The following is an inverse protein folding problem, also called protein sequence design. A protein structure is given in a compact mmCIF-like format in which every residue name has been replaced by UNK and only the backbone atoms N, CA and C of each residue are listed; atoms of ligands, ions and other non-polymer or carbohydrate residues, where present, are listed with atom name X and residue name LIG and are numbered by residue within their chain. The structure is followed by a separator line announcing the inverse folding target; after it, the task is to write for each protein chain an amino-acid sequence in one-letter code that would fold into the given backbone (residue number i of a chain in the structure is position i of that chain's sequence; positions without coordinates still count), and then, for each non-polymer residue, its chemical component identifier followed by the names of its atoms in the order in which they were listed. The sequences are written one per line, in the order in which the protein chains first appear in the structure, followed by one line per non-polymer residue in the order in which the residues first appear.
data_IF_568853623731
#
_entry.id   IF_568853623731
#
_cell.length_a   1.000
_cell.length_b   1.000
_cell.length_c   1.000
_cell.angle_alpha   90.00
_cell.angle_beta   90.00
_cell.angle_gamma   90.00
#
_symmetry.space_group_name_H-M   'P 1'
#
loop_
_entity.id
_entity.type
_entity.pdbx_description
1 polymer ?
#
# COMPACT_ATOMS: atom_id res chain seq x y z
N UNK A 1 1.07 22.39 11.43
CA UNK A 1 1.71 21.37 10.68
C UNK A 1 2.05 20.51 10.84
N UNK A 2 2.08 19.35 9.98
CA UNK A 2 2.64 17.64 10.11
C UNK A 2 3.95 17.93 9.31
N UNK A 3 4.79 17.61 10.00
CA UNK A 3 6.02 17.66 9.91
C UNK A 3 6.64 16.09 9.00
N UNK A 4 5.56 15.18 8.96
CA UNK A 4 5.78 14.04 8.91
C UNK A 4 6.30 13.35 7.53
N UNK A 5 4.99 13.41 6.72
CA UNK A 5 5.46 13.17 5.44
C UNK A 5 6.31 13.56 4.66
N UNK A 6 6.22 15.43 5.09
CA UNK A 6 7.56 15.59 4.43
C UNK A 6 8.74 15.60 5.28
N UNK A 7 9.66 15.58 6.70
CA UNK A 7 10.41 14.68 6.82
C UNK A 7 11.20 13.56 6.18
N UNK A 8 10.49 13.02 6.09
CA UNK A 8 10.16 11.05 5.35
C UNK A 8 10.97 11.69 3.76
N UNK A 9 9.67 12.41 3.21
CA UNK A 9 10.31 12.75 1.83
C UNK A 9 11.02 13.88 1.61
N UNK A 10 11.37 14.60 1.97
CA UNK A 10 12.35 15.63 2.75
C UNK A 10 14.10 14.97 2.36
N UNK A 11 14.17 13.77 2.72
CA UNK A 11 15.50 13.28 2.64
C UNK A 11 15.45 13.04 1.37
N UNK A 12 14.52 12.81 0.44
CA UNK A 12 14.45 11.88 -1.10
C UNK A 12 14.16 12.88 -1.99
N UNK A 13 13.34 14.13 -1.72
CA UNK A 13 12.62 14.63 -2.28
C UNK A 13 12.25 16.11 -2.35
N UNK A 14 13.38 16.79 -1.60
CA UNK A 14 13.56 18.50 -1.02
C UNK A 14 13.43 19.45 -2.52
N UNK A 15 13.02 18.96 -3.71
CA UNK A 15 12.15 19.87 -4.61
C UNK A 15 11.40 19.59 -5.40
N UNK A 16 10.31 18.44 -5.05
CA UNK A 16 8.93 18.66 -5.56
C UNK A 16 8.01 18.98 -4.34
N UNK A 17 7.26 19.83 -4.85
CA UNK A 17 5.90 20.11 -4.08
C UNK A 17 4.61 19.27 -4.28
N UNK A 18 4.50 18.78 -3.03
CA UNK A 18 3.70 17.74 -2.99
C UNK A 18 1.89 18.12 -3.61
N UNK A 19 1.09 17.62 -3.90
CA UNK A 19 -0.35 17.55 -3.97
C UNK A 19 -0.59 17.82 -3.22
N UNK A 20 -1.69 18.70 -2.68
CA UNK A 20 -2.41 19.07 -1.33
C UNK A 20 -2.96 18.00 -0.56
N UNK A 21 -3.90 17.08 -1.73
CA UNK A 21 -4.10 15.66 -0.54
C UNK A 21 -2.86 14.86 0.24
N UNK A 22 -1.40 15.00 -0.12
CA UNK A 22 -0.40 14.76 0.99
C UNK A 22 -0.04 15.30 1.90
N UNK A 23 -0.31 16.86 1.74
CA UNK A 23 0.50 18.05 2.77
C UNK A 23 -0.34 17.44 4.10
N UNK A 24 -0.65 17.20 4.50
CA UNK A 24 -1.33 16.99 5.48
C UNK A 24 -2.15 15.87 5.93
N UNK A 25 -1.32 14.94 5.03
CA UNK A 25 -2.15 13.13 5.68
C UNK A 25 -1.00 12.44 6.17
N UNK A 26 -1.51 12.72 7.75
CA UNK A 26 -0.80 11.76 9.13
C UNK A 26 -0.89 10.55 8.84
N UNK A 27 -1.70 10.06 8.62
CA UNK A 27 -2.07 8.38 8.51
C UNK A 27 -1.10 8.25 7.67
N UNK A 28 -1.15 8.40 6.66
CA UNK A 28 -0.31 8.42 5.43
C UNK A 28 1.17 7.92 5.98
N UNK A 29 1.49 9.02 6.16
CA UNK A 29 2.94 9.53 6.85
C UNK A 29 3.29 8.38 8.02
N UNK A 30 2.69 8.47 8.96
CA UNK A 30 2.62 7.71 10.14
C UNK A 30 2.77 6.23 9.49
N UNK A 31 1.77 5.51 8.68
CA UNK A 31 2.09 3.94 7.94
C UNK A 31 3.32 3.82 7.06
N UNK A 32 3.60 5.29 6.30
CA UNK A 32 4.75 4.67 5.77
C UNK A 32 6.06 4.63 6.79
N UNK A 33 6.29 5.79 7.55
CA UNK A 33 7.43 5.90 8.82
C UNK A 33 7.35 4.32 8.99
N UNK A 34 6.30 3.93 9.82
CA UNK A 34 5.97 2.29 10.73
C UNK A 34 6.23 1.34 9.54
N UNK A 35 6.09 1.53 8.43
CA UNK A 35 6.40 0.16 7.58
C UNK A 35 8.07 0.73 7.01
N UNK A 36 9.09 2.03 7.24
CA UNK A 36 10.05 1.64 6.90
C UNK A 36 10.98 1.53 8.25
N UNK A 37 9.96 1.68 9.62
CA UNK A 37 10.69 1.35 10.99
C UNK A 37 10.91 -0.72 10.84
N UNK A 38 9.84 -1.28 10.00
CA UNK A 38 9.90 -2.38 10.47
C UNK A 38 11.11 -2.92 9.06
N UNK A 39 10.73 -2.22 7.74
CA UNK A 39 11.51 -2.48 6.90
C UNK A 39 13.45 -2.46 7.20
N UNK A 40 13.42 -1.89 7.79
CA UNK A 40 14.92 -1.71 8.01
C UNK A 40 15.46 -1.83 9.51
N UNK A 41 14.57 -2.57 10.55
CA UNK A 41 14.96 -2.74 11.92
C UNK A 41 15.34 -2.07 12.63
N UNK A 42 15.31 -0.46 12.42
CA UNK A 42 15.72 0.72 12.34
C UNK A 42 16.70 0.51 14.27
N UNK A 43 15.90 0.14 14.98
CA UNK A 43 16.53 0.35 16.96
C UNK A 43 17.45 -0.55 17.04
N UNK A 44 17.63 -1.56 15.93
CA UNK A 44 18.35 -2.89 16.08
C UNK A 44 17.63 -3.84 16.72
N UNK A 45 16.72 -3.21 18.07
CA UNK A 45 16.24 -4.33 19.16
C UNK A 45 14.88 -5.39 18.51
N UNK A 46 14.82 -4.98 17.32
CA UNK A 46 13.64 -5.50 17.06
C UNK A 46 13.96 -6.31 15.67
N UNK A 47 15.40 -6.17 15.13
CA UNK A 47 15.85 -7.19 14.37
C UNK A 47 15.87 -8.94 14.87
N UNK A 48 15.00 -9.49 14.26
CA UNK A 48 14.06 -11.16 14.95
C UNK A 48 15.51 -11.70 14.46
N UNK A 49 16.57 -11.43 13.73
CA UNK A 49 17.78 -12.20 13.69
C UNK A 49 17.20 -13.57 12.76
N UNK A 50 16.07 -13.67 12.13
CA UNK A 50 15.47 -14.80 10.84
C UNK A 50 15.05 -14.29 9.59
N UNK A 51 14.66 -15.30 9.11
CA UNK A 51 14.37 -15.33 7.51
C UNK A 51 14.25 -13.59 6.95
N UNK A 52 13.68 -12.71 7.70
CA UNK A 52 13.52 -11.12 7.34
C UNK A 52 12.82 -11.05 5.79
N UNK A 53 11.66 -11.63 6.58
CA UNK A 53 10.71 -11.81 4.81
C UNK A 53 9.42 -10.74 5.20
N UNK A 54 8.96 -11.05 6.59
CA UNK A 54 7.58 -9.40 6.45
C UNK A 54 8.72 -8.43 6.52
N UNK A 55 9.44 -8.22 7.12
CA UNK A 55 10.74 -6.80 7.06
C UNK A 55 11.18 -6.14 5.38
N UNK A 56 11.18 -7.73 4.69
CA UNK A 56 11.54 -7.37 3.22
C UNK A 56 10.29 -7.25 2.17
N UNK A 57 8.99 -7.13 2.46
CA UNK A 57 7.81 -7.19 1.89
C UNK A 57 7.59 -5.88 2.73
N UNK A 58 7.47 -5.06 3.60
CA UNK A 58 7.42 -3.86 4.58
C UNK A 58 8.34 -2.65 3.46
N UNK A 59 9.99 -3.74 3.15
CA UNK A 59 10.56 -2.30 2.56
C UNK A 59 9.79 -2.38 0.79
N UNK A 60 9.46 -3.67 0.44
CA UNK A 60 8.88 -3.38 -0.58
C UNK A 60 7.53 -2.53 -1.05
N UNK A 61 6.60 -2.36 0.26
CA UNK A 61 5.29 -1.72 0.07
C UNK A 61 6.03 -0.49 0.20
N UNK A 62 6.95 -0.10 1.06
CA UNK A 62 7.67 1.37 1.20
C UNK A 62 8.16 1.77 0.55
N UNK A 63 8.60 1.17 -0.69
CA UNK A 63 9.14 1.83 -2.26
C UNK A 63 7.72 1.61 -3.10
N UNK A 64 7.24 0.90 -2.59
CA UNK A 64 5.30 0.99 -4.11
C UNK A 64 4.70 2.33 -3.83
N UNK A 65 4.83 2.70 -2.22
CA UNK A 65 4.44 3.63 -1.57
C UNK A 65 4.79 4.89 -1.87
N UNK A 66 6.00 5.48 -1.75
CA UNK A 66 7.49 6.55 -1.85
C UNK A 66 6.99 6.64 -3.54
N UNK A 67 7.40 5.48 -4.50
CA UNK A 67 6.98 6.06 -6.29
C UNK A 67 5.38 6.26 -6.08
N UNK A 68 4.52 5.97 -5.59
CA UNK A 68 2.73 6.26 -5.82
C UNK A 68 3.01 7.40 -5.65
N UNK A 69 3.64 8.06 -4.48
CA UNK A 69 3.90 9.37 -3.89
C UNK A 69 4.04 10.23 -4.78
N UNK A 70 5.69 10.28 -4.97
CA UNK A 70 6.35 10.56 -6.04
C UNK A 70 5.47 10.68 -7.41
N UNK A 71 4.97 9.60 -8.48
CA UNK A 71 4.20 10.05 -9.47
C UNK A 71 2.83 10.64 -9.91
N UNK A 72 2.41 10.54 -8.43
CA UNK A 72 1.22 11.28 -7.98
C UNK A 72 2.09 12.62 -7.89
N UNK A 73 2.78 13.36 -7.19
CA UNK A 73 2.97 14.65 -7.24
C UNK A 73 3.84 15.29 -8.69
N UNK A 74 4.17 14.25 -9.49
CA UNK A 74 4.09 14.76 -11.17
C UNK A 74 2.93 14.85 -11.80
N UNK A 75 1.81 14.26 -11.39
CA UNK A 75 0.45 14.04 -11.81
C UNK A 75 0.36 13.04 -13.28
N UNK A 76 0.94 11.64 -12.61
CA UNK A 76 0.95 10.44 -13.30
C UNK A 76 0.48 9.48 -12.32
N UNK A 77 -0.98 10.20 -12.41
CA UNK A 77 -1.90 8.94 -11.53
C UNK A 77 -2.44 8.08 -11.90
N UNK A 78 -2.70 7.45 -12.82
CA UNK A 78 -2.17 5.84 -13.61
C UNK A 78 -1.62 5.13 -12.91
N UNK A 79 -0.08 5.75 -13.16
CA UNK A 79 0.87 4.85 -12.73
C UNK A 79 1.01 4.62 -11.06
N UNK A 80 0.45 5.95 -10.59
CA UNK A 80 0.37 5.80 -8.86
C UNK A 80 -0.44 4.70 -8.45
N UNK A 81 -1.81 4.70 -9.40
CA UNK A 81 -2.13 4.09 -8.69
C UNK A 81 -2.32 2.14 -9.38
N UNK A 82 -1.41 1.90 -10.12
CA UNK A 82 -0.68 0.95 -10.54
C UNK A 82 -0.13 0.18 -9.12
N UNK A 83 0.90 0.85 -8.84
CA UNK A 83 1.85 0.88 -7.62
C UNK A 83 0.79 0.65 -6.68
N UNK A 84 -0.55 1.37 -6.17
CA UNK A 84 -1.41 1.07 -5.23
C UNK A 84 -2.50 -0.42 -5.45
N UNK A 85 -2.45 -0.91 -6.53
CA UNK A 85 -3.10 -1.97 -6.68
C UNK A 85 -2.02 -2.87 -6.31
N UNK A 86 -0.37 -3.10 -6.59
CA UNK A 86 0.41 -3.67 -5.89
C UNK A 86 0.69 -3.65 -4.50
N UNK A 87 0.33 -3.03 -3.67
CA UNK A 87 0.51 -2.68 -2.80
C UNK A 87 -0.97 -3.42 -2.06
N UNK A 88 -1.86 -3.30 -2.63
CA UNK A 88 -3.27 -3.64 -2.28
C UNK A 88 -3.31 -5.33 -2.35
N UNK A 89 -2.32 -6.37 -3.34
CA UNK A 89 -1.35 -7.42 -3.31
C UNK A 89 -1.52 -8.03 -2.46
N UNK A 90 -0.07 -6.81 -1.65
CA UNK A 90 0.97 -7.34 -0.81
C UNK A 90 0.03 -7.07 0.72
N UNK A 91 -1.29 -6.52 0.62
CA UNK A 91 -1.72 -6.31 1.72
C UNK A 91 -2.50 -7.36 2.25
N UNK A 92 -3.42 -8.18 0.75
CA UNK A 92 -3.80 -8.91 0.90
C UNK A 92 -3.08 -10.53 1.43
N UNK A 93 -1.79 -10.59 0.85
CA UNK A 93 -1.19 -11.94 1.60
C UNK A 93 -1.04 -11.32 3.05
N UNK A 94 -0.48 -9.89 3.62
CA UNK A 94 -0.13 -10.21 5.32
C UNK A 94 -1.27 -10.73 5.56
N UNK A 95 -2.87 -10.08 5.56
CA UNK A 95 -3.79 -10.41 5.40
C UNK A 95 -4.22 -12.18 6.03
N UNK A 96 -4.03 -12.37 4.43
CA UNK A 96 -3.89 -13.97 4.77
C UNK A 96 -2.68 -15.00 5.58
N UNK A 97 -1.68 -14.75 5.35
CA UNK A 97 -0.58 -15.16 6.46
C UNK A 97 -1.01 -14.56 7.67
N UNK A 98 -1.85 -13.55 8.16
CA UNK A 98 -2.46 -13.47 9.56
C UNK A 98 -3.39 -14.18 9.95
N UNK A 99 -3.96 -14.63 8.84
CA UNK A 99 -5.19 -15.37 9.04
C UNK A 99 -4.78 -17.43 9.33
N UNK A 100 -3.86 -17.28 8.67
CA UNK A 100 -3.64 -19.07 8.25
C UNK A 100 -2.08 -18.79 8.61
N UNK A 101 -1.69 -18.22 9.88
CA UNK A 101 0.12 -18.55 10.17
C UNK A 101 0.61 -19.92 9.75
N UNK A 102 0.04 -21.09 9.96
CA UNK A 102 0.35 -22.62 9.96
C UNK A 102 1.13 -22.02 7.98
N UNK A 103 0.51 -21.50 7.31
CA UNK A 103 0.44 -21.48 5.78
C UNK A 103 1.94 -20.72 5.61
N UNK A 104 2.23 -19.88 6.35
CA UNK A 104 3.63 -19.44 6.00
C UNK A 104 4.84 -19.94 5.53
N UNK A 105 5.19 -21.02 5.96
CA UNK A 105 5.92 -22.02 5.63
C UNK A 105 5.89 -22.72 4.02
N UNK A 106 4.82 -22.92 4.26
CA UNK A 106 4.32 -23.59 2.65
C UNK A 106 4.60 -22.40 1.61
N UNK A 107 4.15 -21.31 2.17
CA UNK A 107 3.96 -19.92 1.37
C UNK A 107 5.56 -19.77 0.64
N UNK A 108 6.81 -19.74 1.65
CA UNK A 108 7.78 -19.31 1.69
C UNK A 108 8.34 -20.22 0.77
N UNK A 109 8.02 -21.38 0.87
CA UNK A 109 8.72 -22.64 0.41
C UNK A 109 8.22 -22.92 -1.31
N UNK A 110 6.98 -22.29 -1.39
CA UNK A 110 6.10 -22.58 -2.71
C UNK A 110 6.64 -22.57 -4.01
N UNK A 111 6.88 -23.49 -4.67
CA UNK A 111 7.64 -23.58 -5.98
C UNK A 111 6.55 -22.93 -6.92
N UNK A 112 6.49 -22.56 -8.25
CA UNK A 112 6.14 -21.41 -9.19
C UNK A 112 4.62 -21.91 -9.20
N UNK A 113 4.37 -23.70 -9.56
CA UNK A 113 3.72 -23.59 -9.95
C UNK A 113 2.40 -24.28 -8.71
N UNK A 114 2.96 -24.09 -7.23
CA UNK A 114 1.88 -24.11 -6.10
C UNK A 114 1.61 -22.69 -5.68
N UNK A 115 2.51 -21.76 -5.92
CA UNK A 115 2.51 -20.40 -6.09
C UNK A 115 1.06 -19.79 -6.79
N UNK A 116 1.46 -20.25 -8.09
CA UNK A 116 0.30 -20.09 -8.97
C UNK A 116 -1.46 -20.54 -8.73
N UNK A 117 -1.53 -21.60 -8.41
CA UNK A 117 -2.13 -22.57 -8.09
C UNK A 117 -3.07 -22.07 -6.67
N UNK A 118 -2.37 -22.06 -5.67
CA UNK A 118 -3.01 -21.31 -4.05
C UNK A 118 -2.43 -20.19 -3.65
N UNK A 119 -1.46 -19.59 -3.94
CA UNK A 119 -0.78 -18.60 -3.39
C UNK A 119 -1.19 -17.21 -4.65
N UNK A 120 -1.85 -17.22 -5.41
CA UNK A 120 -2.36 -16.11 -6.23
C UNK A 120 -3.30 -14.99 -5.70
N UNK A 121 -2.93 -13.90 -6.25
CA UNK A 121 -3.63 -13.12 -5.78
C UNK A 121 -5.38 -13.17 -5.78
N UNK A 122 -5.81 -14.05 -6.58
CA UNK A 122 -7.67 -14.02 -6.90
C UNK A 122 -7.81 -15.36 -5.89
N UNK A 123 -6.72 -16.27 -5.40
CA UNK A 123 -6.61 -17.64 -4.50
C UNK A 123 -6.68 -17.01 -2.99
N UNK A 124 -5.74 -16.24 -2.74
CA UNK A 124 -5.83 -15.58 -1.63
C UNK A 124 -6.88 -14.69 -1.02
N UNK A 125 -7.23 -13.58 -2.04
CA UNK A 125 -7.93 -13.31 -1.57
C UNK A 125 -9.75 -13.61 -1.23
N UNK A 126 -10.04 -15.10 -2.29
CA UNK A 126 -11.71 -16.02 -2.01
C UNK A 126 -10.91 -16.38 -1.11
N UNK A 127 -9.37 -16.88 -0.15
CA UNK A 127 -9.64 -17.80 1.24
C UNK A 127 -10.19 -16.17 2.32
N UNK A 128 -9.60 -15.10 1.87
CA UNK A 128 -9.90 -14.40 3.03
C UNK A 128 -11.62 -14.22 3.34
N UNK A 129 -11.98 -14.08 2.12
CA UNK A 129 -13.36 -13.52 2.07
C UNK A 129 -13.92 -14.65 2.58
N UNK A 130 -13.50 -16.19 2.39
CA UNK A 130 -14.46 -16.95 3.03
C UNK A 130 -14.28 -17.17 4.76
N UNK A 131 -12.76 -16.56 5.45
CA UNK A 131 -12.82 -16.46 6.79
C UNK A 131 -14.14 -16.08 7.34
N UNK A 132 -14.71 -15.49 6.78
CA UNK A 132 -15.66 -14.31 7.14
C UNK A 132 -15.40 -13.27 8.51
N UNK A 133 -14.00 -13.71 9.54
CA UNK A 133 -13.64 -12.70 9.87
C UNK A 133 -12.83 -11.48 10.09
N UNK A 134 -12.77 -11.27 8.42
CA UNK A 134 -11.74 -9.60 7.73
C UNK A 134 -12.17 -9.91 6.40
N UNK A 135 -12.35 -8.71 6.46
CA UNK A 135 -12.60 -8.61 4.43
C UNK A 135 -10.96 -7.99 3.72
N UNK A 136 -11.20 -8.78 2.55
CA UNK A 136 -9.70 -8.79 1.73
C UNK A 136 -9.52 -7.11 2.06
N UNK A 137 -8.02 -6.29 2.16
CA UNK A 137 -7.60 -5.56 2.66
C UNK A 137 -7.92 -4.72 0.34
N UNK A 138 -7.62 -5.43 -0.23
CA UNK A 138 -8.46 -5.07 -1.65
C UNK A 138 -8.68 -6.21 -1.75
N UNK A 139 -10.52 -5.82 -2.59
CA UNK A 139 -11.14 -6.49 -2.41
C UNK A 139 -11.37 -6.83 -4.25
N UNK A 140 -12.33 -7.66 -4.47
CA UNK A 140 -12.53 -7.64 -6.12
C UNK A 140 -13.07 -6.11 -6.72
N UNK A 141 -14.04 -5.55 -6.36
CA UNK A 141 -14.53 -4.40 -6.66
C UNK A 141 -13.47 -3.57 -6.78
N UNK A 142 -12.73 -2.93 -5.93
CA UNK A 142 -11.29 -1.94 -5.92
C UNK A 142 -10.56 -2.74 -6.82
N UNK A 143 -9.93 -3.86 -6.89
CA UNK A 143 -9.18 -4.83 -7.28
C UNK A 143 -9.15 -4.38 -8.92
N UNK A 144 -10.84 -4.60 -9.48
CA UNK A 144 -11.11 -4.54 -10.86
C UNK A 144 -11.02 -3.41 -11.28
N UNK A 145 -12.04 -2.43 -10.63
CA UNK A 145 -11.71 -0.74 -10.77
C UNK A 145 -9.89 0.08 -11.23
N UNK A 146 -9.45 -0.62 -10.19
CA UNK A 146 -7.67 -0.20 -10.38
C UNK A 146 -7.30 -0.96 -11.52
N UNK A 147 -7.97 -2.29 -11.91
CA UNK A 147 -7.07 -2.74 -13.35
C UNK A 147 -7.85 -2.34 -14.78
N UNK A 148 -8.96 -1.78 -14.84
CA UNK A 148 -9.71 -1.19 -15.67
C UNK A 148 -9.14 0.18 -15.85
N UNK A 149 -8.94 0.89 -14.65
CA UNK A 149 -8.38 2.54 -14.82
C UNK A 149 -6.42 2.11 -15.74
N UNK A 150 -6.21 1.71 -14.94
CA UNK A 150 -4.40 1.45 -14.98
C UNK A 150 -3.89 0.68 -15.30
N UNK A 151 -4.39 -0.14 -16.05
CA UNK A 151 -3.37 -2.06 -16.09
C UNK A 151 -4.34 -1.95 -17.67
N UNK A 152 -5.47 -2.28 -17.75
CA UNK A 152 -5.57 -2.53 -18.73
C UNK A 152 -6.31 -1.56 -20.32
N UNK A 153 -4.94 -2.10 -21.20
CA UNK A 153 -5.70 -1.15 -22.45
C UNK A 153 -6.41 -1.68 -23.34
N UNK A 154 -7.43 -0.96 -23.16
CA UNK A 154 -8.89 -1.37 -24.50
C UNK A 154 -9.31 0.11 -25.03
N UNK A 155 -10.51 -0.14 -26.04
CA UNK A 155 -10.59 0.71 -27.01
C UNK A 155 -11.07 1.97 -26.23
N UNK A 156 -11.27 2.00 -25.22
CA UNK A 156 -11.83 2.78 -24.64
C UNK A 156 -10.81 3.96 -23.16
N UNK A 157 -9.83 3.05 -23.16
CA UNK A 157 -8.73 3.57 -22.66
C UNK A 157 -8.57 5.04 -22.76
N UNK A 158 -8.69 6.20 -21.46
CA UNK A 158 -9.07 7.42 -21.46
C UNK A 158 -7.56 7.83 -20.31
N UNK A 159 -6.51 7.90 -20.83
CA UNK A 159 -4.89 7.78 -20.07
C UNK A 159 -5.33 9.55 -19.35
N UNK A 160 -5.09 9.50 -17.70
CA UNK A 160 -4.43 10.65 -16.64
C UNK A 160 -5.96 11.63 -16.82
N UNK A 161 -6.97 10.65 -17.27
CA UNK A 161 -8.33 11.83 -17.24
C UNK A 161 -9.51 11.92 -15.83
N UNK A 162 -8.55 12.29 -15.07
CA UNK A 162 -9.36 12.75 -13.88
C UNK A 162 -10.51 14.09 -13.80
N UNK A 163 -9.82 14.87 -14.71
CA UNK A 163 -10.62 15.97 -14.31
C UNK A 163 -11.90 16.27 -14.81
N UNK A 164 -12.95 17.20 -14.49
CA UNK A 164 -14.35 17.53 -14.55
C UNK A 164 -14.37 17.26 -16.08
N UNK A 165 -13.44 17.62 -17.25
CA UNK A 165 -13.65 18.02 -18.39
C UNK A 165 -13.74 16.10 -19.42
N UNK A 166 -12.88 15.56 -18.14
CA UNK A 166 -12.99 13.79 -18.93
C UNK A 166 -11.83 14.01 -19.70
N UNK A 167 -10.48 14.95 -20.28
CA UNK A 167 -10.20 14.96 -20.73
C UNK A 167 -8.70 14.06 -20.45
N UNK A 168 -8.12 13.83 -21.45
CA UNK A 168 -6.99 12.51 -21.89
C UNK A 168 -5.67 13.71 -21.83
N UNK A 169 -4.87 13.28 -20.84
CA UNK A 169 -3.55 13.66 -20.45
C UNK A 169 -2.47 12.53 -20.59
N UNK A 170 -1.08 13.18 -21.82
CA UNK A 170 -0.18 12.50 -21.91
C UNK A 170 0.90 12.64 -21.45
N UNK A 171 1.48 12.18 -20.39
CA UNK A 171 2.49 12.60 -19.36
C UNK A 171 1.73 12.90 -18.13
N UNK A 172 2.26 14.03 -17.53
CA UNK A 172 2.09 14.50 -15.96
C UNK A 172 1.42 15.27 -15.61
N UNK A 173 0.23 15.67 -15.14
CA UNK A 173 -0.95 16.86 -15.61
C UNK A 173 -1.46 16.86 -14.24
N UNK A 174 -1.62 17.80 -13.76
CA UNK A 174 -1.90 17.90 -11.94
C UNK A 174 -3.48 18.46 -12.06
N UNK A 175 -4.18 17.06 -11.54
CA UNK A 175 -5.67 17.09 -11.12
C UNK A 175 -5.68 16.65 -9.62
N UNK A 176 -6.93 17.66 -9.06
CA UNK A 176 -7.26 17.28 -7.98
C UNK A 176 -7.85 16.17 -7.60
N UNK A 177 -8.76 15.48 -8.78
CA UNK A 177 -9.55 14.42 -8.25
C UNK A 177 -8.79 13.11 -8.69
N UNK A 178 -7.31 13.31 -9.12
CA UNK A 178 -6.56 12.32 -9.62
C UNK A 178 -5.73 12.12 -8.54
N UNK A 179 -4.89 13.54 -7.64
CA UNK A 179 -4.41 13.31 -6.66
C UNK A 179 -5.37 12.69 -5.26
N UNK A 180 -6.41 13.30 -4.92
CA UNK A 180 -7.45 12.76 -3.80
C UNK A 180 -7.48 11.46 -4.15
N UNK A 181 -7.76 10.78 -5.23
CA UNK A 181 -8.32 9.38 -5.30
C UNK A 181 -6.99 8.44 -4.90
N UNK A 182 -5.73 8.70 -5.76
CA UNK A 182 -4.47 7.98 -5.08
C UNK A 182 -4.51 8.39 -3.52
N UNK A 183 -4.39 9.32 -2.96
CA UNK A 183 -4.07 9.41 -1.77
C UNK A 183 -5.36 8.54 -0.62
N UNK A 184 -6.30 9.11 -0.90
CA UNK A 184 -7.45 8.13 -0.36
C UNK A 184 -6.98 6.09 -0.19
N UNK A 185 -6.86 6.08 -1.34
CA UNK A 185 -6.35 4.61 -1.63
C UNK A 185 -5.24 3.82 -1.42
N UNK A 186 -3.97 5.23 -1.53
CA UNK A 186 -2.57 4.88 -0.92
C UNK A 186 -2.54 4.51 0.61
N UNK A 187 -3.66 5.79 1.48
CA UNK A 187 -3.47 5.67 2.74
C UNK A 187 -4.38 4.53 3.33
N UNK A 188 -5.50 3.96 2.73
CA UNK A 188 -5.72 3.34 3.69
C UNK A 188 -5.00 1.61 3.40
N UNK A 189 -4.28 1.44 2.11
CA UNK A 189 -4.03 0.44 1.74
C UNK A 189 -2.21 0.47 2.82
N UNK A 190 -1.44 1.38 3.02
CA UNK A 190 -0.58 1.33 3.59
C UNK A 190 -0.65 1.53 5.22
N UNK A 191 -2.08 1.65 5.38
CA UNK A 191 -2.70 1.60 7.03
C UNK A 191 -2.78 -0.03 7.17
N UNK A 192 -3.19 -0.29 6.42
CA UNK A 192 -3.88 -2.04 6.55
C UNK A 192 -2.28 -3.06 6.32
N UNK A 193 -1.34 -2.08 5.46
CA UNK A 193 0.03 -3.02 5.72
C UNK A 193 0.99 -2.94 6.98
N UNK A 194 0.66 -1.74 7.43
CA UNK A 194 1.56 -1.50 8.83
C UNK A 194 0.93 -1.63 9.52
N UNK A 195 -0.10 -2.23 10.22
CA UNK A 195 -0.96 -2.60 11.41
C UNK A 195 -0.55 -4.26 11.05
N UNK A 196 -0.45 -4.93 9.83
CA UNK A 196 -0.43 -5.90 9.75
C UNK A 196 0.96 -6.63 9.74
N UNK A 197 1.96 -5.63 9.02
CA UNK A 197 3.24 -5.77 9.04
C UNK A 197 3.66 -6.00 10.59
N UNK A 198 3.06 -5.05 11.32
CA UNK A 198 3.73 -4.92 12.75
C UNK A 198 3.17 -5.73 13.89
N UNK A 199 1.80 -6.47 13.92
CA UNK A 199 1.26 -7.75 14.03
C UNK A 199 2.31 -8.84 13.85
N UNK A 200 2.56 -9.06 12.58
CA UNK A 200 3.00 -10.41 11.84
C UNK A 200 4.80 -10.12 12.31
N UNK A 201 5.46 -9.31 12.64
CA UNK A 201 6.89 -8.66 13.71
C UNK A 201 6.59 -8.69 15.36
N UNK A 202 5.29 -8.96 15.81
CA UNK A 202 5.61 -8.95 16.60
C UNK A 202 5.54 -7.38 17.59
N UNK A 203 5.21 -6.37 16.93
CA UNK A 203 5.98 -5.18 17.20
C UNK A 203 4.55 -4.41 17.87
N UNK A 204 4.23 -4.63 18.84
CA UNK A 204 2.67 -4.18 19.65
C UNK A 204 3.47 -2.63 19.86
N UNK A 205 4.24 -1.97 20.21
CA UNK A 205 4.27 -0.34 19.78
C UNK A 205 4.48 -0.20 19.21
N UNK A 206 4.38 -0.35 17.64
CA UNK A 206 4.30 -0.14 16.43
C UNK A 206 2.86 -0.26 15.86
N UNK A 207 2.25 -1.39 16.23
CA UNK A 207 0.74 -1.39 16.11
C UNK A 207 0.06 -0.56 16.96
N UNK A 208 -0.22 -0.08 17.94
CA UNK A 208 -0.62 0.57 19.31
C UNK A 208 -0.37 1.66 18.11
N UNK A 209 0.68 2.25 17.94
CA UNK A 209 0.84 3.89 17.43
C UNK A 209 0.33 3.78 16.44
N UNK A 210 -0.42 2.96 15.39
CA UNK A 210 -0.89 2.79 14.17
C UNK A 210 -2.52 2.52 14.29
N UNK A 211 -2.68 1.78 15.14
CA UNK A 211 -4.06 1.66 15.68
C UNK A 211 -4.32 3.10 16.67
N UNK A 212 -3.75 3.67 17.05
CA UNK A 212 -4.42 4.89 17.97
C UNK A 212 -4.93 5.97 16.78
N UNK A 213 -5.30 5.91 15.27
CA UNK A 213 -5.51 6.46 14.17
C UNK A 213 -7.04 6.70 14.09
N UNK A 214 -7.12 5.30 14.20
CA UNK A 214 -8.91 4.86 15.05
C UNK A 214 -9.51 5.13 15.80
N UNK A 215 -8.81 5.18 16.75
CA UNK A 215 -9.52 6.11 18.12
C UNK A 215 -9.70 7.50 18.41
N UNK A 216 -9.64 8.01 17.37
CA UNK A 216 -9.66 9.55 17.29
C UNK A 216 -11.22 10.51 16.61
N UNK A 217 -11.75 9.19 16.36
CA UNK A 217 -13.26 9.27 15.97
C UNK A 217 -14.32 8.94 17.20
N UNK A 218 -13.98 9.95 18.69
CA UNK A 218 -15.39 9.55 19.47
C UNK A 218 -15.33 11.25 19.51
#
# INVERSE_FOLDING_TARGET
MSNYVKSTLDYHVSKLSLPPAFENNDELGLSMRTTYRIATCDDGKTCRKGDHIIESLAARAYNLALSATLLSAVGLYDESLNSVRSLGELANVLAYLSLHPDDYPNWVLADKKTRLSKYSPSAIRTAIEKSSEFEPPMDKTTYAELCELSTHVHGGTAPNAYGVDGRRHAGGFSEENGAGKVADLLTNTMYMIALLASKMVRRDDLFDEVASLIRIED
#
